data_IF_131748995395
#
_entry.id   IF_131748995395
#
_cell.length_a   1.000
_cell.length_b   1.000
_cell.length_c   1.000
_cell.angle_alpha   90.00
_cell.angle_beta   90.00
_cell.angle_gamma   90.00
#
_symmetry.space_group_name_H-M   'P 1'
#
loop_
_entity.id
_entity.type
_entity.pdbx_description
1 polymer ?
#
# COMPACT_ATOMS: atom_id res chain seq x y z
N UNK A 1 -3.36 -12.28 -17.47
CA UNK A 1 -4.83 -12.12 -17.40
C UNK A 1 -4.63 -12.02 -16.04
N UNK A 2 -4.18 -10.90 -15.18
CA UNK A 2 -3.97 -10.40 -13.75
C UNK A 2 -5.83 -10.51 -12.79
N UNK A 3 -6.18 -11.77 -13.15
CA UNK A 3 -7.87 -12.47 -11.50
C UNK A 3 -6.99 -13.07 -11.04
N UNK A 4 -5.51 -12.98 -10.44
CA UNK A 4 -5.48 -13.61 -9.43
C UNK A 4 -5.26 -12.90 -8.06
N UNK A 5 -6.13 -12.88 -7.15
CA UNK A 5 -6.29 -12.47 -5.90
C UNK A 5 -5.64 -13.16 -4.63
N UNK A 6 -4.57 -12.79 -4.07
CA UNK A 6 -4.72 -13.44 -3.30
C UNK A 6 -5.12 -13.09 -1.51
N UNK A 7 -5.88 -13.65 -0.74
CA UNK A 7 -5.94 -13.50 0.22
C UNK A 7 -5.31 -13.42 1.26
N UNK A 8 -4.91 -12.62 2.33
CA UNK A 8 -3.91 -12.90 3.53
C UNK A 8 -4.34 -13.11 4.96
N UNK A 9 -3.85 -13.65 5.69
CA UNK A 9 -4.52 -13.09 7.43
C UNK A 9 -2.97 -12.81 7.54
N UNK A 10 -4.11 -11.73 8.11
CA UNK A 10 -2.56 -10.43 8.34
C UNK A 10 -1.58 -11.17 9.52
N UNK A 11 -2.39 -11.99 10.56
CA UNK A 11 -2.21 -12.82 11.76
C UNK A 11 -0.39 -13.14 11.37
N UNK A 12 -0.90 -13.92 10.28
CA UNK A 12 -0.28 -15.20 9.46
C UNK A 12 1.21 -14.36 9.32
N UNK A 13 1.07 -13.58 8.30
CA UNK A 13 1.77 -12.44 7.64
C UNK A 13 2.81 -11.87 9.05
N UNK A 14 2.13 -11.34 9.86
CA UNK A 14 3.05 -10.73 11.01
C UNK A 14 3.91 -11.96 11.31
N UNK A 15 3.57 -13.18 12.13
CA UNK A 15 4.09 -14.15 12.37
C UNK A 15 5.68 -14.57 11.52
N UNK A 16 5.08 -14.93 10.48
CA UNK A 16 6.39 -15.18 9.19
C UNK A 16 7.31 -14.45 9.25
N UNK A 17 6.56 -12.77 8.92
CA UNK A 17 7.45 -11.82 8.99
C UNK A 17 8.45 -11.74 10.42
N UNK A 18 8.50 -12.13 11.61
CA UNK A 18 8.94 -12.06 12.77
C UNK A 18 9.69 -13.41 12.94
N UNK A 19 9.33 -14.76 12.41
CA UNK A 19 9.88 -15.65 12.10
C UNK A 19 11.18 -15.34 10.93
N UNK A 20 11.17 -15.08 10.35
CA UNK A 20 12.23 -14.38 9.11
C UNK A 20 13.47 -14.04 9.59
N UNK A 21 12.67 -12.64 10.00
CA UNK A 21 13.70 -11.67 10.99
C UNK A 21 14.70 -12.17 12.44
N UNK A 22 13.91 -13.15 12.76
CA UNK A 22 14.63 -14.06 14.26
C UNK A 22 15.49 -14.91 13.55
N UNK A 23 14.94 -15.34 12.64
CA UNK A 23 16.18 -16.50 11.53
C UNK A 23 17.71 -15.93 10.76
N UNK A 24 17.15 -14.58 10.60
CA UNK A 24 17.99 -13.59 10.20
C UNK A 24 19.04 -12.81 11.58
N UNK A 25 18.67 -13.38 12.36
CA UNK A 25 19.08 -12.59 13.67
C UNK A 25 19.38 -10.93 13.52
N UNK A 26 18.12 -10.45 12.67
CA UNK A 26 17.90 -8.81 12.88
C UNK A 26 17.00 -9.47 14.40
N UNK A 27 17.93 -7.90 15.42
CA UNK A 27 17.53 -7.50 16.08
C UNK A 27 16.03 -6.06 16.04
N UNK A 28 14.94 -6.64 16.55
CA UNK A 28 13.56 -6.00 16.22
C UNK A 28 13.86 -5.37 17.41
N UNK A 29 13.72 -3.77 17.41
CA UNK A 29 12.80 -2.83 18.25
C UNK A 29 11.33 -2.68 18.03
N UNK A 30 10.35 -3.15 18.94
CA UNK A 30 9.22 -2.86 19.49
C UNK A 30 9.43 -1.60 19.92
N UNK A 31 7.92 -0.73 20.15
CA UNK A 31 7.52 0.49 20.57
C UNK A 31 8.69 1.53 20.92
N UNK A 32 8.98 1.23 19.65
CA UNK A 32 10.18 2.04 19.77
C UNK A 32 9.97 3.20 17.95
N UNK A 33 10.28 4.35 18.23
CA UNK A 33 9.77 5.28 17.17
C UNK A 33 11.26 6.29 16.61
N UNK A 34 11.51 5.39 15.34
CA UNK A 34 12.08 6.42 14.39
C UNK A 34 11.95 7.75 14.67
N UNK A 35 12.70 9.17 15.34
CA UNK A 35 12.43 10.36 15.64
C UNK A 35 13.03 10.74 14.71
N UNK A 36 14.26 11.03 14.51
CA UNK A 36 15.19 11.78 13.53
C UNK A 36 16.47 11.37 12.90
N UNK A 37 16.95 11.61 11.28
CA UNK A 37 17.98 11.01 11.06
C UNK A 37 19.33 11.73 11.68
N UNK A 38 20.34 11.44 12.28
CA UNK A 38 21.67 12.03 12.65
C UNK A 38 22.25 12.47 11.00
N UNK A 39 22.36 13.27 10.64
CA UNK A 39 22.84 13.79 9.35
C UNK A 39 24.41 14.61 9.46
N UNK A 40 25.19 14.17 8.73
CA UNK A 40 26.82 14.94 9.05
C UNK A 40 27.31 15.23 7.73
N UNK A 41 27.22 16.40 7.49
CA UNK A 41 27.95 16.80 5.99
C UNK A 41 27.20 16.06 4.77
N UNK A 42 25.98 15.89 5.34
CA UNK A 42 24.81 15.56 3.72
C UNK A 42 24.84 13.80 3.96
N UNK A 43 25.29 13.61 5.12
CA UNK A 43 25.44 11.97 5.01
C UNK A 43 24.65 11.54 6.40
N UNK A 44 23.89 10.44 6.48
CA UNK A 44 23.01 9.91 7.30
C UNK A 44 23.97 8.79 8.07
N UNK A 45 23.89 9.48 9.25
CA UNK A 45 25.34 8.27 10.29
C UNK A 45 24.16 7.46 11.14
N UNK A 46 22.95 7.67 11.28
CA UNK A 46 22.43 6.71 12.35
C UNK A 46 20.99 7.33 12.69
N UNK A 47 19.72 6.85 13.62
CA UNK A 47 18.92 7.58 14.04
C UNK A 47 19.12 7.48 15.23
N UNK A 48 18.28 8.85 15.83
CA UNK A 48 17.61 9.04 16.98
C UNK A 48 16.14 8.49 17.21
N UNK A 49 16.17 7.53 18.50
CA UNK A 49 15.29 6.31 18.68
C UNK A 49 14.11 7.02 19.62
N UNK A 50 12.94 7.01 20.29
CA UNK A 50 12.38 7.33 20.88
C UNK A 50 11.52 5.94 21.92
N UNK A 51 11.39 5.57 22.56
CA UNK A 51 10.85 4.21 22.98
C UNK A 51 11.03 4.60 24.90
N UNK A 52 10.29 3.50 25.61
CA UNK A 52 10.19 3.94 27.43
C UNK A 52 11.32 3.79 28.17
N UNK A 53 12.83 3.38 27.23
CA UNK A 53 14.06 3.55 27.82
C UNK A 53 14.28 4.57 27.73
N UNK A 54 13.56 5.63 27.06
CA UNK A 54 14.28 7.38 26.44
C UNK A 54 14.94 7.33 25.18
N UNK A 55 15.09 8.55 25.19
CA UNK A 55 16.09 8.91 23.81
C UNK A 55 17.18 8.01 23.26
N UNK A 56 17.67 7.63 22.45
CA UNK A 56 18.45 7.01 22.19
C UNK A 56 19.12 7.58 20.61
N UNK A 57 20.42 7.22 20.31
CA UNK A 57 20.78 7.02 19.15
C UNK A 57 21.14 5.59 19.17
N UNK A 58 21.11 5.66 17.78
CA UNK A 58 21.75 4.05 17.05
C UNK A 58 22.30 4.82 15.48
N UNK A 59 23.45 4.38 15.76
CA UNK A 59 24.89 4.48 14.28
C UNK A 59 24.43 3.27 13.69
N UNK A 60 24.69 3.78 11.90
CA UNK A 60 24.59 3.17 11.43
C UNK A 60 25.21 3.28 10.24
N UNK A 61 25.94 2.29 9.19
CA UNK A 61 26.77 2.50 7.81
C UNK A 61 26.01 3.52 6.89
N UNK A 62 24.26 2.63 6.63
CA UNK A 62 23.17 2.84 6.12
C UNK A 62 21.97 2.53 7.05
N UNK A 63 21.49 3.90 6.38
CA UNK A 63 19.63 3.79 6.54
C UNK A 63 19.09 3.40 5.51
N UNK A 64 17.71 2.86 5.60
CA UNK A 64 16.61 2.40 5.03
C UNK A 64 15.68 2.80 5.52
N UNK A 65 15.11 4.21 4.70
CA UNK A 65 13.95 4.85 5.06
C UNK A 65 12.80 3.59 4.76
N UNK A 66 12.18 3.02 5.40
CA UNK A 66 11.02 2.34 5.19
C UNK A 66 9.57 2.55 6.32
N UNK A 67 9.77 4.20 6.32
CA UNK A 67 8.92 4.33 7.16
C UNK A 67 7.40 4.80 6.42
N UNK A 68 7.03 4.41 5.07
CA UNK A 68 5.85 4.78 4.15
C UNK A 68 5.70 5.53 3.93
N UNK A 69 6.75 6.81 4.53
CA UNK A 69 5.95 8.27 4.41
C UNK A 69 7.39 9.26 4.19
N UNK A 70 8.28 8.43 3.75
CA UNK A 70 9.57 9.43 3.94
C UNK A 70 10.08 10.02 5.26
N UNK A 71 9.57 9.81 6.39
CA UNK A 71 9.53 10.47 7.10
C UNK A 71 11.20 10.92 7.99
N UNK A 72 11.76 10.06 7.34
CA UNK A 72 13.67 10.07 8.05
C UNK A 72 14.27 10.89 6.49
N UNK A 73 13.65 10.59 5.28
CA UNK A 73 14.18 11.02 4.34
C UNK A 73 14.10 12.56 4.27
N UNK A 74 12.49 12.88 4.23
CA UNK A 74 12.53 14.31 4.55
C UNK A 74 13.18 15.18 5.88
N UNK A 75 12.83 14.71 7.41
CA UNK A 75 13.77 15.20 7.89
C UNK A 75 15.36 15.07 7.76
N UNK A 76 16.13 14.66 6.74
CA UNK A 76 17.60 14.50 6.35
C UNK A 76 17.68 15.24 5.44
N UNK A 77 16.79 16.52 4.78
CA UNK A 77 16.74 17.32 3.95
C UNK A 77 16.68 17.03 2.86
N UNK A 78 16.20 15.58 2.46
CA UNK A 78 15.83 15.16 0.76
C UNK A 78 14.42 16.06 0.68
N UNK A 79 14.57 16.40 -1.28
CA UNK A 79 13.71 16.82 -2.07
C UNK A 79 12.70 16.16 -1.89
N UNK A 80 11.68 16.12 -1.86
CA UNK A 80 10.31 15.50 -2.12
C UNK A 80 9.21 16.18 -2.75
N UNK A 81 8.57 15.33 -3.49
CA UNK A 81 6.84 15.72 -3.67
C UNK A 81 6.08 15.51 -3.28
N UNK A 82 4.55 15.81 -2.55
CA UNK A 82 3.77 15.42 -1.82
C UNK A 82 1.79 15.96 -2.61
N UNK A 83 1.14 15.11 -3.16
CA UNK A 83 0.04 15.03 -3.56
C UNK A 83 0.31 15.28 -5.10
N UNK A 84 -1.26 15.44 -5.27
CA UNK A 84 -0.83 15.74 -7.42
C UNK A 84 -1.18 17.34 -7.49
N UNK A 85 -1.17 16.89 -8.90
CA UNK A 85 -1.08 19.00 -9.39
C UNK A 85 -1.73 19.88 -9.06
N UNK A 86 -2.65 19.48 -8.03
CA UNK A 86 -2.48 20.55 -7.14
C UNK A 86 -3.11 20.11 -5.64
N UNK A 87 -2.30 19.81 -5.30
CA UNK A 87 -1.65 19.02 -4.10
C UNK A 87 -2.81 18.60 -2.85
N UNK A 88 -3.27 17.85 -3.95
CA UNK A 88 -4.73 16.81 -3.60
C UNK A 88 -4.13 15.79 -3.25
N UNK A 89 -4.25 15.17 -1.80
CA UNK A 89 -3.96 14.00 -1.50
C UNK A 89 -4.94 12.77 -1.79
N UNK A 90 -4.60 11.70 -2.00
CA UNK A 90 -5.65 10.39 -2.08
C UNK A 90 -6.35 10.68 -0.86
N UNK A 91 -7.45 10.19 -0.67
CA UNK A 91 -8.33 9.72 0.56
C UNK A 91 -7.31 8.95 1.70
N UNK A 92 -8.00 8.79 3.07
CA UNK A 92 -7.33 7.66 3.60
C UNK A 92 -8.27 6.44 3.84
N UNK A 93 -8.43 5.29 4.77
CA UNK A 93 -9.18 4.03 4.73
C UNK A 93 -9.25 3.32 6.06
N UNK A 94 -9.99 3.41 7.12
CA UNK A 94 -9.83 2.75 8.11
C UNK A 94 -10.79 1.15 7.66
N UNK A 95 -9.65 0.21 7.46
CA UNK A 95 -10.33 -1.39 7.51
C UNK A 95 -11.11 -2.02 8.51
N UNK A 96 -12.45 -2.74 8.41
CA UNK A 96 -12.62 -3.08 9.27
C UNK A 96 -12.61 -4.82 8.96
N UNK A 97 -12.95 -5.70 10.26
CA UNK A 97 -13.35 -6.96 9.65
C UNK A 97 -14.94 -7.46 10.52
N UNK A 98 -15.59 -8.06 9.52
CA UNK A 98 -16.44 -8.70 10.14
C UNK A 98 -16.70 -10.43 9.79
N UNK A 99 -17.24 -10.86 10.87
CA UNK A 99 -17.21 -12.21 11.69
C UNK A 99 -19.26 -12.83 11.29
N UNK A 100 -19.57 -14.05 10.86
CA UNK A 100 -20.73 -14.30 10.94
C UNK A 100 -21.82 -14.34 9.61
N UNK A 101 -20.53 -14.16 8.68
CA UNK A 101 -21.33 -13.94 7.12
C UNK A 101 -21.62 -15.42 6.40
N UNK A 102 -22.40 -15.63 6.24
CA UNK A 102 -22.92 -16.84 5.27
C UNK A 102 -22.09 -16.01 3.78
N UNK A 103 -21.51 -16.73 3.53
CA UNK A 103 -20.66 -16.30 2.33
C UNK A 103 -21.10 -17.27 1.08
N UNK A 104 -21.81 -18.22 1.44
CA UNK A 104 -22.68 -18.85 0.30
C UNK A 104 -23.74 -17.73 -0.63
N UNK A 105 -24.47 -17.81 0.64
CA UNK A 105 -25.64 -16.83 0.48
C UNK A 105 -25.15 -15.45 0.09
N UNK A 106 -23.72 -14.78 0.53
CA UNK A 106 -23.40 -13.77 0.13
C UNK A 106 -22.58 -13.97 -1.48
N UNK A 107 -22.65 -14.94 -1.71
CA UNK A 107 -21.94 -15.37 -3.30
C UNK A 107 -23.29 -15.53 -4.12
N UNK A 108 -24.16 -16.04 -3.55
CA UNK A 108 -25.44 -16.48 -4.23
C UNK A 108 -25.96 -14.97 -4.75
N UNK A 109 -25.96 -13.90 -3.94
CA UNK A 109 -26.88 -12.58 -3.96
C UNK A 109 -25.97 -11.67 -5.04
N UNK A 110 -24.55 -11.95 -4.93
CA UNK A 110 -23.81 -11.31 -6.39
C UNK A 110 -23.77 -11.93 -7.12
N UNK A 111 -24.39 -13.31 -7.32
CA UNK A 111 -24.26 -13.71 -8.77
C UNK A 111 -25.95 -13.64 -9.32
N UNK A 112 -26.76 -13.55 -8.59
CA UNK A 112 -28.04 -13.15 -8.94
C UNK A 112 -28.23 -11.16 -9.01
N UNK A 113 -27.35 -10.99 -8.12
CA UNK A 113 -27.10 -9.34 -9.09
C UNK A 113 -26.02 -8.67 -9.43
N UNK A 114 -25.15 -8.99 -10.40
CA UNK A 114 -24.48 -8.96 -10.83
C UNK A 114 -23.74 -7.39 -11.36
N UNK A 115 -25.53 -6.53 -11.19
CA UNK A 115 -25.08 -4.83 -11.04
C UNK A 115 -24.70 -4.47 -10.12
N UNK A 116 -24.74 -5.21 -9.20
CA UNK A 116 -24.40 -4.61 -7.66
C UNK A 116 -22.30 -4.55 -8.06
N UNK A 117 -21.60 -5.35 -9.01
CA UNK A 117 -19.97 -5.36 -8.79
C UNK A 117 -20.02 -4.96 -10.17
N UNK A 118 -18.82 -3.35 -9.42
CA UNK A 118 -17.50 -2.74 -10.39
C UNK A 118 -16.91 -3.64 -11.28
N UNK A 119 -16.71 -2.84 -12.49
CA UNK A 119 -15.97 -3.43 -13.51
C UNK A 119 -14.48 -2.82 -13.19
N UNK A 120 -13.59 -2.81 -11.68
CA UNK A 120 -12.61 -2.04 -11.67
C UNK A 120 -11.63 -2.38 -12.47
N UNK A 121 -11.34 -1.35 -13.28
CA UNK A 121 -9.93 -1.19 -13.80
C UNK A 121 -9.86 -1.82 -15.29
N UNK A 122 -11.30 -2.24 -15.25
CA UNK A 122 -11.62 -2.74 -16.84
C UNK A 122 -12.36 -1.69 -17.79
N UNK A 123 -11.96 -1.82 -19.02
CA UNK A 123 -12.41 -0.95 -19.82
C UNK A 123 -14.25 -1.34 -20.29
N UNK A 124 -15.07 -0.56 -20.10
CA UNK A 124 -16.78 -0.68 -20.03
C UNK A 124 -16.82 -1.63 -21.29
N UNK A 125 -15.89 -2.47 -22.05
CA UNK A 125 -15.78 -3.52 -23.03
C UNK A 125 -15.50 -5.23 -22.81
N UNK A 126 -15.40 -5.17 -20.98
CA UNK A 126 -15.05 -6.67 -20.69
C UNK A 126 -15.51 -6.15 -19.25
N UNK A 127 -16.41 -6.95 -18.86
CA UNK A 127 -17.20 -6.81 -17.38
C UNK A 127 -16.66 -7.94 -16.68
N UNK A 128 -16.63 -7.63 -15.19
CA UNK A 128 -16.14 -8.64 -14.51
C UNK A 128 -16.65 -10.23 -14.66
N UNK A 129 -15.76 -10.97 -14.63
CA UNK A 129 -16.56 -12.77 -14.92
C UNK A 129 -16.85 -13.13 -14.06
N UNK A 130 -18.20 -12.82 -13.59
CA UNK A 130 -18.99 -13.66 -13.04
C UNK A 130 -18.76 -15.11 -12.41
N UNK A 131 -18.15 -15.78 -13.57
CA UNK A 131 -17.27 -17.13 -13.26
C UNK A 131 -16.79 -17.44 -11.92
N UNK A 132 -15.72 -15.92 -11.75
CA UNK A 132 -14.58 -16.23 -10.66
C UNK A 132 -15.17 -16.41 -9.53
N UNK A 133 -16.48 -15.78 -8.85
CA UNK A 133 -17.48 -15.90 -8.01
C UNK A 133 -17.37 -17.67 -7.47
N UNK A 134 -17.81 -18.59 -8.92
CA UNK A 134 -18.40 -19.51 -8.72
C UNK A 134 -17.34 -20.55 -8.48
N UNK A 135 -16.14 -20.41 -9.23
CA UNK A 135 -14.64 -20.76 -9.01
C UNK A 135 -13.49 -20.86 -7.66
N UNK A 136 -13.73 -19.47 -7.06
CA UNK A 136 -13.22 -18.80 -5.88
C UNK A 136 -13.38 -19.31 -4.72
N UNK A 137 -12.51 -20.58 -3.92
CA UNK A 137 -13.16 -20.13 -2.45
C UNK A 137 -13.08 -18.72 -1.82
N UNK A 138 -12.26 -17.97 -2.02
CA UNK A 138 -12.23 -16.96 -1.44
C UNK A 138 -12.05 -15.96 -2.54
N UNK A 139 -12.91 -14.72 -2.62
CA UNK A 139 -12.70 -13.73 -3.60
C UNK A 139 -12.64 -12.05 -2.84
N UNK A 140 -12.70 -11.03 -3.73
CA UNK A 140 -13.04 -9.95 -3.42
C UNK A 140 -14.40 -9.69 -4.00
N UNK A 141 -15.20 -8.87 -3.78
CA UNK A 141 -16.12 -7.95 -4.38
C UNK A 141 -15.98 -6.68 -4.41
N UNK A 142 -16.43 -5.86 -5.31
CA UNK A 142 -16.21 -4.38 -5.14
C UNK A 142 -17.24 -4.08 -5.71
N UNK A 143 -18.21 -2.72 -5.47
CA UNK A 143 -18.91 -2.39 -6.09
C UNK A 143 -20.18 -1.75 -4.67
N UNK A 144 -21.62 -2.35 -4.79
CA UNK A 144 -22.38 -2.07 -3.84
C UNK A 144 -23.08 -0.94 -4.02
N UNK A 145 -23.12 0.23 -5.11
CA UNK A 145 -23.18 1.12 -5.30
C UNK A 145 -25.20 1.60 -5.28
N UNK A 146 -25.57 0.39 -5.41
CA UNK A 146 -26.80 0.26 -5.90
C UNK A 146 -27.76 0.65 -4.35
N UNK A 147 -27.11 -0.88 -3.40
CA UNK A 147 -27.47 -1.11 -2.31
C UNK A 147 -26.96 0.22 -1.57
N UNK A 148 -26.05 0.75 -1.65
CA UNK A 148 -25.83 2.14 -0.47
C UNK A 148 -26.32 2.99 -1.32
N UNK A 149 -26.99 3.60 -2.31
CA UNK A 149 -27.34 4.57 -2.67
C UNK A 149 -28.97 4.44 -1.86
N UNK A 150 -29.79 3.70 -1.67
CA UNK A 150 -30.93 2.92 -1.30
C UNK A 150 -30.90 3.29 0.60
N UNK A 151 -29.52 3.01 0.93
CA UNK A 151 -29.40 2.81 2.39
C UNK A 151 -29.26 4.49 2.41
N UNK A 152 -28.39 5.43 1.64
CA UNK A 152 -28.19 6.87 1.85
C UNK A 152 -29.43 7.45 1.55
N UNK A 153 -30.19 7.00 0.70
CA UNK A 153 -31.60 7.50 0.69
C UNK A 153 -32.31 7.56 2.13
N UNK A 154 -32.44 6.41 2.48
CA UNK A 154 -33.40 6.17 3.51
C UNK A 154 -32.55 6.74 4.90
N UNK A 155 -31.30 7.23 4.98
CA UNK A 155 -30.38 7.39 5.98
C UNK A 155 -30.35 6.53 6.98
N UNK A 156 -29.82 5.43 6.53
CA UNK A 156 -29.41 3.91 6.95
C UNK A 156 -27.71 3.68 7.23
N UNK A 157 -27.08 4.92 6.21
CA UNK A 157 -25.48 4.72 6.39
C UNK A 157 -25.17 6.41 5.96
N UNK A 158 -24.52 6.29 6.69
CA UNK A 158 -23.25 7.89 6.85
C UNK A 158 -23.47 8.17 5.23
N UNK A 159 -23.39 9.87 4.65
CA UNK A 159 -22.65 10.30 3.44
C UNK A 159 -21.53 10.12 2.90
N UNK A 160 -21.45 10.22 1.68
CA UNK A 160 -19.65 10.26 1.55
C UNK A 160 -19.25 8.89 1.28
N UNK A 161 -20.19 7.87 1.21
CA UNK A 161 -19.42 6.79 0.52
C UNK A 161 -19.82 6.27 -0.90
N UNK A 162 -18.96 6.16 -1.66
CA UNK A 162 -18.96 5.55 -3.13
C UNK A 162 -19.10 4.31 -3.70
N UNK A 163 -18.15 3.78 -3.41
CA UNK A 163 -18.50 1.91 -3.45
C UNK A 163 -17.97 1.10 -2.36
N UNK A 164 -18.26 -0.41 -2.09
CA UNK A 164 -17.84 -0.73 -1.02
C UNK A 164 -16.90 -1.95 -1.61
N UNK A 165 -16.09 -2.68 -0.96
CA UNK A 165 -14.90 -3.28 -0.92
C UNK A 165 -14.75 -4.17 0.04
N UNK A 166 -15.52 -5.87 -0.30
CA UNK A 166 -15.93 -6.70 0.27
C UNK A 166 -14.53 -8.33 0.24
N UNK A 167 -13.74 -8.24 0.96
CA UNK A 167 -12.64 -9.47 1.13
C UNK A 167 -12.63 -10.38 1.84
N UNK A 168 -13.17 -11.36 1.41
CA UNK A 168 -13.38 -12.72 1.99
C UNK A 168 -12.19 -13.29 2.74
N UNK A 169 -12.18 -14.09 3.94
CA UNK A 169 -10.72 -14.44 4.44
C UNK A 169 -10.68 -16.46 4.59
N UNK A 170 -9.43 -16.63 4.10
CA UNK A 170 -9.32 -18.23 4.40
C UNK A 170 -10.21 -18.63 5.60
N UNK A 171 -10.83 -18.03 6.72
CA UNK A 171 -11.45 -18.50 7.93
C UNK A 171 -12.99 -18.19 7.45
N UNK A 172 -13.58 -19.13 7.65
CA UNK A 172 -15.49 -19.14 7.48
C UNK A 172 -16.06 -18.20 8.28
N UNK A 173 -16.87 -17.70 7.32
CA UNK A 173 -17.24 -16.71 7.42
C UNK A 173 -16.67 -15.32 8.39
N UNK A 174 -15.25 -15.18 7.51
CA UNK A 174 -14.88 -13.60 7.84
C UNK A 174 -14.89 -13.05 6.85
N UNK A 175 -14.78 -11.94 6.68
CA UNK A 175 -14.44 -10.81 5.96
C UNK A 175 -13.58 -9.82 6.42
N UNK A 176 -13.30 -8.81 5.16
CA UNK A 176 -12.49 -7.69 5.72
C UNK A 176 -13.52 -6.39 4.92
N UNK A 177 -13.20 -5.13 5.36
CA UNK A 177 -14.52 -4.09 4.25
C UNK A 177 -13.17 -3.12 4.38
N UNK A 178 -12.52 -2.67 3.32
CA UNK A 178 -12.41 -1.79 2.79
C UNK A 178 -13.14 -0.53 1.80
N UNK A 179 -13.99 0.36 3.29
CA UNK A 179 -14.50 1.12 2.50
C UNK A 179 -14.79 2.30 3.22
N UNK A 180 -14.56 2.38 4.75
CA UNK A 180 -14.18 3.81 5.39
C UNK A 180 -13.48 5.21 5.36
N UNK A 181 -13.64 5.35 3.85
CA UNK A 181 -12.78 6.44 3.65
C UNK A 181 -13.26 8.00 3.63
N UNK A 182 -11.96 8.79 4.14
CA UNK A 182 -12.15 9.72 4.63
C UNK A 182 -11.18 10.77 3.92
N UNK A 183 -11.23 12.24 3.36
CA UNK A 183 -10.81 12.51 2.61
C UNK A 183 -10.62 13.97 3.31
N UNK A 184 -9.53 14.74 2.35
CA UNK A 184 -9.27 16.17 2.92
C UNK A 184 -8.18 16.17 3.89
N UNK A 185 -7.44 15.39 4.41
CA UNK A 185 -6.48 14.96 5.84
C UNK A 185 -5.25 14.52 5.07
N UNK A 186 -4.23 14.95 5.70
CA UNK A 186 -2.89 14.93 5.32
C UNK A 186 -1.85 13.51 6.52
N UNK A 187 -1.58 12.52 5.71
CA UNK A 187 -0.96 11.67 6.67
C UNK A 187 0.32 12.31 7.33
N UNK A 188 1.37 13.64 7.07
CA UNK A 188 2.31 13.81 7.83
C UNK A 188 1.95 15.07 8.79
N UNK A 189 0.48 15.28 9.01
CA UNK A 189 0.21 16.19 10.17
C UNK A 189 -0.75 15.29 11.53
N UNK A 190 -0.22 15.54 12.14
CA UNK A 190 -1.00 14.48 13.53
C UNK A 190 -2.68 14.82 13.57
N UNK A 191 -2.41 16.09 13.41
CA UNK A 191 -3.84 16.56 14.03
C UNK A 191 -4.55 15.62 13.13
N UNK A 192 -4.31 16.10 11.50
CA UNK A 192 -5.52 15.75 10.65
C UNK A 192 -5.00 14.27 10.59
N UNK A 193 -4.53 13.50 10.83
CA UNK A 193 -4.51 11.69 11.35
C UNK A 193 -5.15 11.65 12.52
N UNK A 194 -5.34 12.54 13.41
CA UNK A 194 -6.22 11.87 14.68
C UNK A 194 -7.76 12.37 13.91
N UNK A 195 -8.14 13.31 13.37
CA UNK A 195 -9.29 14.03 12.44
C UNK A 195 -9.97 12.61 11.52
N UNK A 196 -8.98 12.48 10.94
CA UNK A 196 -9.21 11.06 9.69
C UNK A 196 -9.75 9.99 10.41
N UNK A 197 -9.01 9.73 11.15
CA UNK A 197 -9.08 8.27 12.13
C UNK A 197 -10.48 8.25 12.96
N UNK A 198 -10.79 9.87 13.73
CA UNK A 198 -12.01 9.48 14.26
C UNK A 198 -13.31 9.99 13.75
N UNK A 199 -13.26 10.35 12.33
CA UNK A 199 -13.88 10.06 11.25
C UNK A 199 -14.38 9.01 10.71
N UNK A 200 -13.06 7.99 10.54
CA UNK A 200 -13.31 6.78 9.61
C UNK A 200 -13.82 5.94 10.89
N UNK A 201 -13.88 6.59 12.03
CA UNK A 201 -14.12 5.09 13.15
C UNK A 201 -16.17 5.48 13.14
N UNK A 202 -16.13 6.72 12.82
CA UNK A 202 -17.62 6.95 12.81
C UNK A 202 -18.62 5.92 11.85
N UNK A 203 -18.11 6.51 10.54
CA UNK A 203 -17.96 5.25 9.40
C UNK A 203 -18.43 4.20 9.77
N UNK A 204 -17.53 3.26 10.59
CA UNK A 204 -17.19 1.68 10.69
C UNK A 204 -18.52 1.08 11.32
N UNK A 205 -18.49 1.81 12.09
CA UNK A 205 -19.91 1.63 12.68
C UNK A 205 -21.51 1.61 12.07
N UNK A 206 -21.71 2.76 11.24
CA UNK A 206 -22.48 2.64 10.14
C UNK A 206 -22.60 1.52 8.91
N UNK A 207 -21.06 0.89 8.51
CA UNK A 207 -20.91 0.57 7.35
C UNK A 207 -21.56 -1.15 7.82
N UNK A 208 -21.14 -1.11 9.00
CA UNK A 208 -21.68 -2.51 9.49
C UNK A 208 -23.01 -2.72 9.28
N UNK A 209 -23.63 -1.80 10.35
CA UNK A 209 -24.97 -2.10 10.29
C UNK A 209 -25.85 -2.05 8.39
N UNK A 210 -25.02 -1.37 8.19
CA UNK A 210 -25.43 -1.39 6.41
C UNK A 210 -25.42 -2.79 5.50
N UNK A 211 -24.26 -3.41 6.11
CA UNK A 211 -24.28 -4.51 5.71
C UNK A 211 -25.30 -5.46 6.16
N UNK A 212 -25.71 -5.55 7.36
CA UNK A 212 -26.17 -6.60 8.32
C UNK A 212 -27.55 -6.56 7.98
N UNK A 213 -28.10 -5.34 7.65
CA UNK A 213 -29.17 -4.85 6.84
C UNK A 213 -29.56 -4.70 5.42
N UNK A 214 -28.82 -4.66 4.23
CA UNK A 214 -29.18 -4.42 2.92
C UNK A 214 -28.42 -5.65 2.13
N UNK A 215 -27.10 -6.22 2.89
CA UNK A 215 -26.70 -7.22 1.97
C UNK A 215 -26.75 -8.73 2.92
N UNK A 216 -27.48 -9.54 1.89
CA UNK A 216 -27.56 -11.35 2.22
C UNK A 216 -26.31 -11.36 2.41
N UNK A 217 -26.58 -12.41 3.57
CA UNK A 217 -25.64 -13.19 4.04
C UNK A 217 -25.17 -12.78 5.08
N UNK A 218 -25.11 -11.41 5.23
CA UNK A 218 -24.63 -10.68 6.71
C UNK A 218 -25.43 -10.54 7.33
N UNK A 219 -26.94 -11.06 7.79
CA UNK A 219 -27.79 -11.08 9.09
C UNK A 219 -27.59 -11.23 10.08
N UNK A 220 -26.30 -12.26 10.36
CA UNK A 220 -25.88 -13.00 11.49
C UNK A 220 -24.24 -12.15 12.23
N UNK A 221 -23.93 -11.22 11.05
CA UNK A 221 -22.80 -10.88 11.28
C UNK A 221 -22.24 -9.60 12.18
N UNK A 222 -21.10 -9.58 12.47
CA UNK A 222 -20.54 -8.81 13.70
C UNK A 222 -19.11 -8.32 13.42
N UNK A 223 -19.45 -6.93 13.99
CA UNK A 223 -18.01 -6.24 13.88
C UNK A 223 -17.15 -7.11 14.55
N UNK A 224 -16.16 -7.25 14.45
CA UNK A 224 -15.14 -7.98 15.55
C UNK A 224 -13.73 -7.31 15.64
N UNK A 225 -13.43 -6.25 14.54
CA UNK A 225 -12.10 -5.82 14.90
C UNK A 225 -12.05 -4.48 13.86
N UNK A 226 -11.27 -3.39 14.54
CA UNK A 226 -10.79 -2.10 13.37
C UNK A 226 -9.37 -2.32 13.23
N UNK A 227 -9.24 -1.87 11.97
CA UNK A 227 -7.58 -1.56 12.47
C UNK A 227 -7.14 -0.74 13.09
N UNK A 228 -5.68 -0.93 13.58
CA UNK A 228 -5.35 -0.12 14.91
C UNK A 228 -4.80 1.14 15.05
N UNK A 229 -4.87 1.58 12.98
CA UNK A 229 -4.78 3.00 12.35
C UNK A 229 -5.54 3.40 11.46
N UNK A 230 -5.42 4.65 10.70
CA UNK A 230 -6.25 4.82 9.71
C UNK A 230 -4.82 4.83 8.85
N UNK A 231 -5.73 4.05 7.81
CA UNK A 231 -4.68 3.43 6.56
C UNK A 231 -4.44 5.08 5.63
N UNK A 232 -3.00 5.44 5.39
CA UNK A 232 -2.69 6.17 4.93
C UNK A 232 -2.05 5.69 3.23
N UNK A 233 -2.86 6.28 2.04
CA UNK A 233 -2.45 6.18 0.98
C UNK A 233 -1.24 6.89 0.04
N UNK A 234 -1.43 8.15 0.42
CA UNK A 234 -0.13 9.29 -0.20
C UNK A 234 0.36 10.07 0.77
N UNK A 235 1.48 10.34 1.11
CA UNK A 235 2.29 11.58 1.44
C UNK A 235 3.57 11.85 0.95
N UNK A 236 4.44 11.89 0.87
CA UNK A 236 5.92 12.28 0.41
C UNK A 236 6.52 11.15 -0.66
N UNK A 237 6.73 11.81 -1.85
CA UNK A 237 7.65 10.91 -2.44
C UNK A 237 9.08 11.81 -2.79
N UNK A 238 10.03 10.82 -2.59
CA UNK A 238 11.76 11.41 -2.47
C UNK A 238 11.56 11.78 -3.97
N UNK A 239 12.87 12.95 -4.12
CA UNK A 239 13.09 13.02 -5.37
C UNK A 239 14.61 12.35 -4.87
N UNK A 240 15.14 10.80 -5.71
CA UNK A 240 15.53 10.35 -6.38
C UNK A 240 16.84 10.95 -7.45
N UNK A 241 17.66 9.66 -7.58
CA UNK A 241 18.45 10.16 -9.11
C UNK A 241 18.23 9.87 -9.97
N UNK A 242 16.43 8.87 -9.65
CA UNK A 242 15.43 9.25 -10.96
C UNK A 242 14.20 8.65 -10.75
N UNK A 243 13.39 9.89 -11.14
CA UNK A 243 11.99 9.48 -10.88
C UNK A 243 11.28 8.79 -12.04
N UNK A 244 10.71 7.91 -11.62
CA UNK A 244 10.04 6.77 -12.64
C UNK A 244 8.68 7.63 -12.82
N UNK A 245 8.07 7.66 -14.17
CA UNK A 245 7.54 8.31 -14.72
C UNK A 245 6.18 7.82 -15.07
N UNK A 246 4.43 8.38 -15.57
CA UNK A 246 3.86 8.23 -15.87
C UNK A 246 4.09 7.02 -17.17
N UNK A 247 5.07 8.34 -18.28
CA UNK A 247 5.38 7.13 -19.30
C UNK A 247 5.82 5.65 -19.47
N UNK A 248 7.00 6.00 -18.55
CA UNK A 248 7.92 4.30 -18.21
C UNK A 248 6.89 3.74 -18.07
N UNK A 249 5.63 3.93 -17.38
CA UNK A 249 4.85 2.89 -16.56
C UNK A 249 3.76 2.53 -17.81
N UNK A 250 3.61 3.53 -18.88
CA UNK A 250 2.39 2.97 -19.56
C UNK A 250 3.02 2.57 -21.10
N UNK A 251 4.94 2.80 -20.78
CA UNK A 251 5.46 2.18 -21.94
C UNK A 251 6.02 0.91 -22.12
N UNK A 252 6.39 0.31 -20.56
CA UNK A 252 6.35 -0.72 -19.98
C UNK A 252 8.13 -0.85 -20.26
N UNK A 253 8.56 0.17 -20.09
CA UNK A 253 9.68 0.16 -19.93
C UNK A 253 10.44 -0.62 -19.07
N UNK A 254 12.03 -1.22 -19.02
CA UNK A 254 12.51 -1.76 -18.35
C UNK A 254 13.55 -1.11 -18.64
N UNK A 255 14.84 -1.15 -17.47
CA UNK A 255 15.66 -0.57 -17.00
C UNK A 255 16.83 -1.54 -17.02
N UNK A 256 18.46 -0.77 -17.34
CA UNK A 256 19.56 -1.70 -17.24
C UNK A 256 19.82 -1.75 -15.48
N UNK A 257 19.69 -1.11 -15.02
CA UNK A 257 19.10 -1.26 -13.32
C UNK A 257 17.84 -1.69 -12.57
N UNK A 258 16.82 -2.42 -13.71
CA UNK A 258 15.89 -3.07 -12.87
C UNK A 258 15.99 -3.63 -11.57
N UNK A 259 15.35 -3.38 -10.32
CA UNK A 259 15.32 -4.35 -9.47
C UNK A 259 13.63 -4.68 -8.66
N UNK A 260 12.79 -4.58 -9.36
CA UNK A 260 11.92 -5.04 -9.06
C UNK A 260 10.82 -4.89 -10.92
N UNK A 261 10.08 -5.37 -10.57
CA UNK A 261 8.93 -5.39 -11.60
C UNK A 261 7.31 -5.04 -11.43
N UNK A 262 6.35 -4.07 -11.86
CA UNK A 262 5.44 -3.16 -11.62
C UNK A 262 4.60 -3.75 -12.59
N UNK A 263 3.23 -4.72 -12.35
CA UNK A 263 2.33 -4.81 -13.34
C UNK A 263 0.75 -4.46 -12.95
N UNK A 264 0.65 -3.60 -12.04
CA UNK A 264 -0.50 -3.01 -11.42
C UNK A 264 -0.85 -1.93 -12.36
N UNK A 265 -2.43 -1.51 -12.67
CA UNK A 265 -2.73 -0.50 -13.27
C UNK A 265 -2.21 0.66 -12.55
N UNK A 266 -2.68 1.96 -13.07
CA UNK A 266 -2.49 2.88 -12.48
C UNK A 266 -4.09 3.20 -11.85
N UNK A 267 -4.00 3.32 -10.38
CA UNK A 267 -5.24 3.59 -9.63
C UNK A 267 -4.79 4.45 -8.59
N UNK A 268 -5.63 5.64 -9.07
CA UNK A 268 -5.56 6.86 -8.32
C UNK A 268 -7.21 7.16 -7.83
N UNK A 269 -7.15 7.65 -6.64
CA UNK A 269 -8.35 7.78 -6.08
C UNK A 269 -8.64 9.19 -5.94
N UNK A 270 -10.04 9.95 -6.44
CA UNK A 270 -10.23 11.09 -6.47
C UNK A 270 -10.32 11.41 -5.10
N UNK A 271 -10.06 13.10 -4.57
CA UNK A 271 -10.26 13.83 -3.27
C UNK A 271 -11.66 13.42 -2.82
N UNK A 272 -12.38 13.66 -3.77
CA UNK A 272 -14.17 13.36 -3.02
C UNK A 272 -14.47 12.06 -2.49
N UNK A 273 -13.34 10.77 -2.73
CA UNK A 273 -13.50 9.16 -1.66
C UNK A 273 -14.47 8.91 -2.77
N UNK A 274 -15.36 9.09 -3.85
CA UNK A 274 -16.16 8.27 -4.67
C UNK A 274 -15.83 7.79 -5.46
N UNK A 275 -14.51 8.42 -6.29
CA UNK A 275 -14.04 7.94 -7.80
C UNK A 275 -12.75 7.72 -7.37
N UNK A 276 -12.50 6.31 -7.92
CA UNK A 276 -10.89 5.84 -8.55
C UNK A 276 -10.94 6.09 -10.11
N UNK A 277 -10.38 6.36 -10.75
CA UNK A 277 -9.29 6.53 -12.21
C UNK A 277 -8.01 5.21 -11.66
N UNK A 278 -8.95 4.15 -13.00
CA UNK A 278 -8.43 2.74 -12.97
C UNK A 278 -7.39 3.24 -14.62
N UNK A 279 -6.72 3.15 -15.40
CA UNK A 279 -5.75 3.21 -16.35
C UNK A 279 -4.79 1.98 -16.48
N UNK A 280 -5.07 0.59 -17.03
CA UNK A 280 -4.72 -0.07 -17.37
C UNK A 280 -3.09 0.39 -18.54
N UNK A 281 -1.83 -0.03 -17.71
CA UNK A 281 -0.82 0.07 -18.04
C UNK A 281 0.05 -0.29 -20.01
N UNK A 282 -1.14 -1.31 -20.33
CA UNK A 282 -0.54 -1.36 -21.52
C UNK A 282 0.07 -2.47 -21.69
N UNK A 283 1.22 -2.41 -21.23
CA UNK A 283 2.37 -3.55 -21.07
C UNK A 283 2.15 -4.61 -20.27
N UNK A 284 3.04 -6.06 -20.26
CA UNK A 284 2.91 -6.80 -19.36
C UNK A 284 3.51 -6.29 -17.73
N UNK A 285 4.53 -5.29 -17.58
CA UNK A 285 4.93 -5.19 -16.48
C UNK A 285 5.71 -3.93 -17.23
N UNK A 286 6.60 -3.18 -15.76
CA UNK A 286 7.50 -2.34 -16.16
C UNK A 286 8.55 -2.16 -15.11
N UNK A 287 9.45 -1.71 -15.45
CA UNK A 287 11.16 -1.98 -14.21
C UNK A 287 11.35 -0.71 -13.66
N UNK A 288 11.10 -1.20 -11.98
CA UNK A 288 11.54 -0.17 -11.84
C UNK A 288 13.02 -0.08 -11.33
N UNK A 289 14.02 1.11 -11.60
CA UNK A 289 14.94 1.29 -11.20
C UNK A 289 16.00 1.25 -10.11
N UNK A 290 16.84 0.58 -9.62
CA UNK A 290 17.53 1.19 -8.39
C UNK A 290 17.52 2.66 -8.10
N UNK A 291 18.03 3.22 -8.61
CA UNK A 291 18.10 4.54 -8.92
C UNK A 291 16.52 5.61 -8.24
N UNK A 292 15.94 4.75 -8.14
CA UNK A 292 14.53 5.40 -7.40
C UNK A 292 14.70 5.36 -6.25
N UNK A 293 15.28 4.57 -5.59
CA UNK A 293 15.40 4.72 -3.95
C UNK A 293 16.49 5.29 -3.50
N UNK A 294 17.17 5.90 -4.46
CA UNK A 294 18.43 6.44 -3.87
C UNK A 294 18.33 7.40 -4.11
N UNK A 295 18.54 8.68 -2.78
CA UNK A 295 18.15 10.14 -2.76
C UNK A 295 19.20 11.09 -3.46
N UNK A 296 18.90 11.81 -3.74
CA UNK A 296 19.60 13.01 -4.75
C UNK A 296 20.57 13.42 -4.45
N UNK A 297 20.40 14.29 -3.06
CA UNK A 297 21.36 15.01 -2.23
C UNK A 297 21.53 14.53 -0.96
N UNK A 298 21.77 13.35 0.04
CA UNK A 298 21.73 12.88 1.04
C UNK A 298 22.10 11.77 0.60
N UNK A 299 23.42 11.10 1.14
CA UNK A 299 24.40 9.91 1.02
C UNK A 299 24.00 9.22 2.33
N UNK A 300 24.56 7.90 2.41
CA UNK A 300 23.92 6.78 2.93
C UNK A 300 22.41 6.22 3.53
N UNK A 301 21.59 6.77 2.85
CA UNK A 301 20.16 6.88 2.69
C UNK A 301 19.48 6.06 1.87
N UNK A 302 19.13 5.32 1.99
CA UNK A 302 18.19 4.43 1.04
C UNK A 302 16.51 4.59 1.28
N UNK A 303 16.07 5.21 0.53
CA UNK A 303 14.26 4.88 1.04
C UNK A 303 13.65 3.43 0.01
N UNK A 304 12.60 3.18 0.68
CA UNK A 304 12.00 1.82 0.04
C UNK A 304 10.46 1.87 0.80
N UNK A 305 9.49 1.05 -0.20
CA UNK A 305 8.10 0.83 -0.04
C UNK A 305 7.44 2.28 -0.34
N UNK A 306 6.52 2.36 -0.40
CA UNK A 306 5.52 3.46 -1.06
C UNK A 306 6.66 5.03 -1.37
N UNK A 307 7.17 5.40 -0.44
CA UNK A 307 7.62 7.04 -1.06
C UNK A 307 8.94 6.87 -1.68
N UNK A 308 9.51 6.09 -2.52
CA UNK A 308 10.45 6.06 -3.79
C UNK A 308 10.17 7.13 -4.67
N UNK A 309 11.35 7.03 -5.46
CA UNK A 309 11.45 8.38 -6.28
C UNK A 309 10.00 7.85 -7.68
N UNK A 310 9.17 8.64 -7.82
CA UNK A 310 7.99 8.13 -8.85
C UNK A 310 7.10 9.30 -8.81
N UNK A 311 6.67 9.70 -10.30
CA UNK A 311 5.56 11.01 -10.48
C UNK A 311 4.13 10.18 -9.64
N UNK A 312 3.53 11.25 -9.40
CA UNK A 312 1.95 11.03 -9.13
C UNK A 312 1.62 10.10 -9.46
N UNK A 313 1.40 10.03 -11.02
CA UNK A 313 1.00 9.11 -11.47
C UNK A 313 1.09 7.82 -11.50
N UNK A 314 2.50 7.54 -11.72
CA UNK A 314 3.57 6.32 -11.50
C UNK A 314 3.12 5.31 -9.95
N UNK A 315 3.15 6.58 -9.35
CA UNK A 315 2.61 6.09 -7.93
C UNK A 315 1.40 5.61 -7.35
N UNK A 316 0.36 5.91 -8.46
CA UNK A 316 -0.95 5.06 -8.33
C UNK A 316 -0.71 3.55 -8.69
N UNK A 317 0.78 3.27 -9.37
CA UNK A 317 0.78 2.01 -9.38
C UNK A 317 1.65 0.97 -8.82
N UNK A 318 2.73 1.84 -8.24
CA UNK A 318 3.71 1.46 -7.87
C UNK A 318 3.47 0.89 -6.17
N UNK A 319 2.97 1.50 -5.58
CA UNK A 319 2.75 1.51 -3.78
C UNK A 319 1.92 0.39 -3.46
N UNK A 320 1.77 -0.32 -4.34
CA UNK A 320 1.04 -1.63 -4.04
C UNK A 320 1.75 -2.92 -2.95
N UNK A 321 1.15 -3.51 -1.92
CA UNK A 321 1.73 -3.93 -1.34
C UNK A 321 3.32 -4.98 -1.97
N UNK A 322 2.96 -5.56 -2.94
CA UNK A 322 3.63 -6.56 -3.62
C UNK A 322 5.13 -5.64 -3.90
N UNK A 323 4.85 -4.92 -4.74
CA UNK A 323 5.89 -4.00 -5.05
C UNK A 323 7.04 -3.45 -4.26
N UNK A 324 6.16 -3.25 -3.23
CA UNK A 324 6.65 -2.51 -2.25
C UNK A 324 7.61 -3.26 -1.21
N UNK A 325 7.30 -4.87 -1.27
CA UNK A 325 8.21 -5.64 -0.78
C UNK A 325 9.64 -6.05 -1.77
N UNK A 326 9.13 -6.08 -3.45
CA UNK A 326 10.03 -5.98 -4.02
C UNK A 326 11.15 -5.41 -3.64
N UNK A 327 10.58 -3.92 -3.57
CA UNK A 327 11.74 -3.12 -3.39
C UNK A 327 12.55 -3.14 -2.10
N UNK A 328 11.39 -3.09 -1.28
CA UNK A 328 11.89 -3.72 0.16
C UNK A 328 13.30 -4.56 0.17
N UNK A 329 13.32 -5.79 -0.36
CA UNK A 329 14.39 -6.80 -0.63
C UNK A 329 15.38 -6.23 -1.08
N UNK A 330 15.32 -5.07 -2.20
CA UNK A 330 16.52 -5.03 -2.93
C UNK A 330 17.41 -3.77 -2.27
N UNK A 331 16.38 -2.65 -1.78
CA UNK A 331 16.92 -2.48 -0.40
C UNK A 331 18.14 -2.90 0.26
N UNK A 332 17.28 -3.76 0.91
CA UNK A 332 18.60 -4.45 2.49
C UNK A 332 19.62 -5.21 1.27
N UNK A 333 19.68 -5.90 0.03
CA UNK A 333 20.28 -6.13 -0.89
C UNK A 333 21.51 -5.34 -0.76
N UNK A 334 21.12 -4.30 -1.17
CA UNK A 334 21.95 -2.75 -1.76
C UNK A 334 22.59 -2.87 -0.88
N UNK A 335 21.91 -2.41 0.37
CA UNK A 335 22.88 -1.95 1.84
C UNK A 335 24.17 -2.60 1.85
N UNK A 336 23.49 -4.16 2.34
CA UNK A 336 24.65 -5.25 2.06
C UNK A 336 25.95 -4.93 1.45
N UNK A 337 25.93 -5.16 0.24
CA UNK A 337 27.07 -4.72 -0.69
C UNK A 337 27.49 -4.11 -0.87
N UNK A 338 26.93 -2.36 -0.83
CA UNK A 338 27.60 -1.44 -0.47
C UNK A 338 28.57 -1.12 0.58
N UNK A 339 28.08 -1.76 1.39
CA UNK A 339 28.99 -1.97 2.78
C UNK A 339 30.15 -2.95 2.79
N UNK A 340 29.66 -4.14 1.86
CA UNK A 340 30.74 -5.11 1.97
C UNK A 340 31.50 -4.65 0.86
N UNK A 341 31.37 -3.58 -0.33
CA UNK A 341 32.30 -3.23 -1.45
C UNK A 341 32.96 -1.98 -0.78
N UNK A 342 32.61 -1.23 0.27
CA UNK A 342 33.32 0.25 0.54
C UNK A 342 32.54 0.94 -0.02
N UNK A 343 31.51 0.85 -0.76
CA UNK A 343 30.94 1.98 -1.60
C UNK A 343 29.76 2.49 -0.89
N UNK A 344 29.27 3.83 -1.16
CA UNK A 344 28.27 4.56 -0.69
C UNK A 344 26.93 3.99 -1.09
N UNK A 345 25.74 3.85 -1.65
CA UNK A 345 24.31 3.24 -2.14
C UNK A 345 24.63 4.02 -2.97
N UNK A 346 24.75 4.90 -3.41
CA UNK A 346 24.67 5.57 -4.83
C UNK A 346 25.70 4.97 -5.58
N UNK A 347 27.20 4.94 -5.15
CA UNK A 347 28.36 4.19 -5.59
C UNK A 347 27.52 2.26 -6.25
N UNK A 348 26.60 2.10 -5.93
CA UNK A 348 26.96 0.69 -6.06
C UNK A 348 26.40 0.25 -7.00
N UNK A 349 26.93 -0.85 -7.94
CA UNK A 349 26.86 -0.96 -9.31
C UNK A 349 25.88 -2.47 -9.14
N UNK A 350 24.75 -1.62 -9.98
CA UNK A 350 23.04 -2.13 -10.04
C UNK A 350 23.47 -3.44 -10.97
N UNK A 351 23.96 -4.09 -11.52
CA UNK A 351 24.53 -5.28 -12.49
C UNK A 351 24.50 -6.36 -11.26
N UNK A 352 25.27 -6.06 -10.39
CA UNK A 352 26.37 -6.82 -9.25
C UNK A 352 24.47 -7.11 -8.16
N UNK A 353 24.00 -6.27 -7.77
CA UNK A 353 22.76 -6.04 -6.95
C UNK A 353 21.35 -7.04 -7.70
N UNK A 354 21.61 -7.25 -9.26
CA UNK A 354 20.27 -7.38 -10.30
C UNK A 354 20.98 -9.33 -10.02
N UNK A 355 22.20 -9.18 -10.13
CA UNK A 355 22.53 -10.67 -10.10
C UNK A 355 22.60 -11.66 -8.82
N UNK A 356 22.77 -10.33 -7.55
CA UNK A 356 22.27 -11.28 -6.57
C UNK A 356 20.67 -11.55 -6.47
N UNK A 357 19.29 -10.29 -6.64
CA UNK A 357 18.52 -10.69 -6.78
C UNK A 357 17.65 -11.74 -7.26
N UNK A 358 18.25 -12.19 -8.90
CA UNK A 358 18.05 -13.05 -9.55
C UNK A 358 18.14 -14.26 -8.53
N UNK A 359 19.33 -14.05 -7.64
CA UNK A 359 20.17 -15.43 -7.56
C UNK A 359 19.32 -15.90 -6.59
N UNK A 360 18.46 -14.91 -5.38
CA UNK A 360 17.56 -15.14 -4.44
C UNK A 360 16.08 -15.44 -5.46
N UNK A 361 15.71 -15.78 -6.46
CA UNK A 361 14.13 -15.48 -6.85
C UNK A 361 13.73 -14.50 -7.54
N UNK A 362 14.42 -13.22 -7.31
CA UNK A 362 13.37 -11.67 -7.67
C UNK A 362 13.26 -12.07 -8.86
N UNK A 363 11.82 -11.48 -9.55
CA UNK A 363 11.90 -11.00 -10.98
C UNK A 363 12.32 -10.08 -11.52
N UNK A 364 13.18 -9.78 -11.77
CA UNK A 364 14.03 -8.61 -12.58
C UNK A 364 14.20 -8.00 -14.08
N UNK A 365 13.38 -9.40 -14.63
CA UNK A 365 13.33 -9.40 -16.02
C UNK A 365 11.75 -10.04 -16.62
N UNK A 366 12.12 -9.69 -17.76
CA UNK A 366 10.66 -10.32 -18.55
C UNK A 366 10.92 -11.49 -18.81
#
# INVERSE_FOLDING_TARGET
KHTSIVTLDPELVKYVALQMAQEAGVDILLHTMAARPIVDQGQVKGVIIENKSGRQAVMAKIVIDATGDADLAYRAGVPHEKGGPVNELQPMTLMFRMHGVNIDEFRQYILDNPHEINDIGRPHTRPFPMEYFVQAPQFIAVGFEHSLRKAQENGDVVPDLGYLIVITHPYEGQVSINSAKVSGYDGTDAKSLTEAENDARLKVLSLARFFVKYIPGFADAQLIHTADYIGVRETRRIIGEYTLTKDDVFEGRIFDDTIALGSYPVDIHQQDGTRSVFIDIGAEAYGIPYRSLVPLTIENLLVAGRPISVSWEAFGSTRVMPICMAVGQAAGVAAVQAIQSGVSPRQLDAKTLRETLVSQGAMVDL
#
